data_IF_069456093401
#
_entry.id   IF_069456093401
#
_cell.length_a   1.000
_cell.length_b   1.000
_cell.length_c   1.000
_cell.angle_alpha   90.00
_cell.angle_beta   90.00
_cell.angle_gamma   90.00
#
_symmetry.space_group_name_H-M   'P 1'
#
loop_
_entity.id
_entity.type
_entity.pdbx_description
1 polymer ?
#
# COMPACT_ATOMS: atom_id res chain seq x y z
N UNK A 1 -10.45 -4.65 -9.37
CA UNK A 1 -11.14 -4.03 -9.74
C UNK A 1 -10.62 -2.71 -10.08
N UNK A 2 -11.73 -1.51 -10.60
CA UNK A 2 -11.30 -0.34 -11.28
C UNK A 2 -12.49 0.67 -11.13
N UNK A 3 -11.70 2.35 -10.51
CA UNK A 3 -12.33 2.69 -9.86
C UNK A 3 -11.90 4.31 -10.75
N UNK A 4 -12.52 5.20 -11.11
CA UNK A 4 -12.63 6.63 -11.33
C UNK A 4 -12.54 7.42 -10.13
N UNK A 5 -11.67 8.60 -9.95
CA UNK A 5 -10.95 9.50 -9.69
C UNK A 5 -11.12 11.10 -9.81
N UNK A 6 -11.07 11.82 -9.26
CA UNK A 6 -10.54 13.23 -9.75
C UNK A 6 -9.01 13.64 -10.53
N UNK A 7 -8.30 12.36 -10.42
CA UNK A 7 -6.96 12.45 -9.93
C UNK A 7 -6.60 11.71 -11.38
N UNK A 8 -7.31 10.79 -11.84
CA UNK A 8 -7.42 9.88 -12.52
C UNK A 8 -7.63 8.02 -12.62
N UNK A 9 -7.80 7.34 -12.98
CA UNK A 9 -8.15 5.72 -12.84
C UNK A 9 -7.25 4.87 -12.00
N UNK A 10 -8.17 4.31 -11.13
CA UNK A 10 -6.62 3.38 -10.36
C UNK A 10 -7.61 1.71 -10.34
N UNK A 11 -6.69 1.02 -10.54
CA UNK A 11 -6.99 -0.29 -10.63
C UNK A 11 -6.34 -1.15 -9.29
N UNK A 12 -6.83 -2.11 -9.25
CA UNK A 12 -6.89 -3.02 -7.95
C UNK A 12 -6.64 -4.12 -8.53
N UNK A 13 -5.58 -5.12 -8.54
CA UNK A 13 -5.92 -6.48 -8.40
C UNK A 13 -5.56 -7.64 -7.69
N UNK A 14 -6.05 -8.42 -6.92
CA UNK A 14 -5.95 -8.72 -5.87
C UNK A 14 -5.80 -10.14 -6.00
N UNK A 15 -4.84 -10.60 -4.99
CA UNK A 15 -4.29 -12.30 -4.96
C UNK A 15 -3.81 -12.91 -4.05
N UNK A 16 -4.65 -13.89 -4.16
CA UNK A 16 -3.66 -14.78 -2.44
C UNK A 16 -2.37 -15.03 -3.00
N UNK A 17 -1.44 -14.79 -1.25
CA UNK A 17 -0.08 -15.39 -1.64
C UNK A 17 -0.10 -16.87 -0.62
N UNK A 18 0.32 -17.80 -1.41
CA UNK A 18 0.38 -19.17 -0.64
C UNK A 18 1.73 -19.31 0.13
N UNK A 19 1.58 -19.87 1.67
CA UNK A 19 2.13 -19.89 2.51
C UNK A 19 1.96 -21.29 2.95
N UNK A 20 3.30 -22.09 2.93
CA UNK A 20 3.25 -23.48 3.37
C UNK A 20 3.13 -23.50 5.43
N UNK A 21 1.73 -24.01 5.29
CA UNK A 21 1.95 -24.67 6.71
C UNK A 21 1.51 -23.73 7.97
N UNK A 22 0.98 -22.67 7.14
CA UNK A 22 -0.19 -21.75 7.56
C UNK A 22 -1.46 -20.62 6.69
N UNK A 23 -2.28 -20.23 7.08
CA UNK A 23 -2.92 -19.39 6.47
C UNK A 23 -2.72 -18.46 4.87
N UNK A 24 -3.07 -18.78 4.01
CA UNK A 24 -2.34 -17.76 2.44
C UNK A 24 -2.42 -16.41 3.15
N UNK A 25 -1.59 -16.01 2.85
CA UNK A 25 -1.50 -14.05 2.47
C UNK A 25 -2.12 -13.15 1.71
N UNK A 26 -2.15 -12.11 1.27
CA UNK A 26 -3.70 -11.44 0.26
C UNK A 26 -2.28 -10.59 -0.28
N UNK A 27 -2.02 -10.49 -1.45
CA UNK A 27 -1.71 -9.59 -2.38
C UNK A 27 -2.09 -8.58 -3.13
N UNK A 28 -2.23 -7.66 -3.60
CA UNK A 28 -2.87 -6.18 -3.96
C UNK A 28 -1.59 -5.36 -4.99
N UNK A 29 -1.61 -5.64 -6.46
CA UNK A 29 -1.75 -4.44 -6.78
C UNK A 29 -2.16 -3.63 -7.19
N UNK A 30 -2.11 -2.56 -7.31
CA UNK A 30 -2.62 -1.24 -7.19
C UNK A 30 -2.20 -0.47 -8.37
N UNK A 31 -2.30 -0.44 -9.61
CA UNK A 31 -1.95 0.73 -10.70
C UNK A 31 -3.22 2.07 -10.87
N UNK A 32 -2.04 3.17 -10.83
CA UNK A 32 -2.53 4.82 -10.81
C UNK A 32 -2.38 4.95 -12.11
N UNK A 33 -3.56 5.51 -12.99
CA UNK A 33 -3.37 6.03 -14.22
C UNK A 33 -3.45 7.38 -14.60
N UNK A 34 -2.99 8.51 -14.41
CA UNK A 34 -3.56 10.09 -14.67
C UNK A 34 -2.89 10.75 -16.22
N UNK A 35 -3.96 11.39 -16.77
CA UNK A 35 -3.69 12.23 -17.90
C UNK A 35 -2.73 13.24 -17.78
N UNK A 36 -2.93 13.57 -16.05
CA UNK A 36 -2.43 15.15 -16.16
C UNK A 36 -1.05 15.03 -14.98
N UNK A 37 -0.25 16.19 -14.75
CA UNK A 37 0.58 15.62 -13.75
C UNK A 37 -0.49 15.97 -12.76
N UNK A 38 -0.66 14.93 -11.65
CA UNK A 38 -0.83 14.87 -10.41
C UNK A 38 -0.66 15.43 -9.45
N UNK A 39 0.71 16.16 -9.48
CA UNK A 39 1.44 16.23 -8.75
C UNK A 39 2.04 14.89 -7.30
N UNK A 40 2.06 15.60 -5.90
CA UNK A 40 2.40 14.44 -5.36
C UNK A 40 1.65 13.79 -4.58
N UNK A 41 1.20 12.44 -5.18
CA UNK A 41 -0.41 11.82 -4.88
C UNK A 41 0.67 10.55 -3.69
N UNK A 42 -0.43 10.59 -2.95
CA UNK A 42 0.13 9.51 -1.99
C UNK A 42 -1.17 8.37 -1.69
N UNK A 43 -0.71 7.22 -1.20
CA UNK A 43 -1.35 5.80 -1.06
C UNK A 43 -0.97 5.55 0.52
N UNK A 44 -2.39 5.65 0.87
CA UNK A 44 -2.68 4.92 2.54
C UNK A 44 -2.84 3.30 2.17
N UNK A 45 -1.33 3.10 3.04
CA UNK A 45 -1.58 1.58 2.87
C UNK A 45 -2.25 0.85 3.95
N UNK A 46 -2.07 1.38 5.23
CA UNK A 46 -2.49 1.09 6.74
C UNK A 46 -3.11 1.97 7.76
N UNK A 47 -4.05 2.45 8.63
CA UNK A 47 -3.78 2.88 9.62
C UNK A 47 -4.51 2.02 11.14
N UNK A 48 -3.80 2.39 12.03
CA UNK A 48 -3.57 1.03 12.77
C UNK A 48 -3.51 2.26 14.66
N UNK A 49 -3.83 1.87 15.96
CA UNK A 49 -3.18 2.54 16.98
C UNK A 49 -1.51 2.66 16.81
N UNK A 50 -1.23 1.86 16.60
CA UNK A 50 1.06 1.81 16.45
C UNK A 50 0.60 0.97 15.17
N UNK A 51 1.90 1.54 14.75
CA UNK A 51 2.68 0.69 13.22
C UNK A 51 3.82 0.95 13.45
N UNK A 52 4.98 -0.38 13.09
CA UNK A 52 6.37 -0.06 13.89
C UNK A 52 7.02 -0.96 12.18
N UNK A 53 7.92 -0.23 11.67
CA UNK A 53 8.98 -0.62 10.73
C UNK A 53 9.72 -2.23 11.67
N UNK A 54 9.17 -2.63 10.68
CA UNK A 54 10.12 -4.15 10.67
C UNK A 54 11.53 -4.25 9.44
N UNK A 55 11.83 -5.58 9.25
CA UNK A 55 13.08 -6.07 8.47
C UNK A 55 12.50 -6.09 7.47
N UNK A 56 13.37 -6.09 6.12
CA UNK A 56 12.94 -6.13 4.59
C UNK A 56 11.66 -5.40 4.33
N UNK A 57 11.41 -4.39 4.15
CA UNK A 57 10.42 -3.55 4.15
C UNK A 57 8.96 -3.79 4.61
N UNK A 58 8.87 -4.96 5.41
CA UNK A 58 7.78 -4.95 6.25
C UNK A 58 7.49 -3.64 7.29
N UNK A 59 5.96 -3.90 7.62
CA UNK A 59 5.81 -2.93 9.25
C UNK A 59 4.78 -4.08 9.67
N UNK A 60 4.76 -4.02 11.03
CA UNK A 60 4.06 -5.10 11.92
C UNK A 60 2.96 -3.76 12.35
N UNK A 61 1.50 -4.36 12.31
CA UNK A 61 0.40 -3.81 12.97
C UNK A 61 -0.59 -4.35 13.91
N UNK A 62 -1.09 -4.46 14.92
CA UNK A 62 -1.47 -4.74 15.73
C UNK A 62 -2.64 -6.04 15.65
N UNK A 63 -1.88 -7.28 16.39
CA UNK A 63 -2.44 -8.07 16.52
C UNK A 63 -1.48 -9.29 15.33
N UNK A 64 -0.61 -8.61 15.32
CA UNK A 64 0.22 -9.70 14.49
C UNK A 64 0.35 -9.53 12.83
N UNK A 65 -0.31 -8.52 12.35
CA UNK A 65 -0.70 -8.64 11.21
C UNK A 65 0.29 -7.68 10.61
N UNK A 66 1.16 -8.29 9.14
CA UNK A 66 2.41 -7.58 8.52
C UNK A 66 1.62 -7.43 7.52
N UNK A 67 2.03 -6.13 6.97
CA UNK A 67 2.29 -5.64 5.80
C UNK A 67 3.66 -5.39 4.89
N UNK A 68 3.33 -5.32 3.84
CA UNK A 68 4.90 -4.87 2.74
C UNK A 68 4.72 -4.20 2.18
N UNK A 69 4.96 -2.83 1.71
CA UNK A 69 4.27 -2.45 0.47
C UNK A 69 5.80 -1.74 -0.42
N UNK A 70 5.53 -2.11 -1.81
CA UNK A 70 6.52 -2.21 -2.82
C UNK A 70 6.38 -0.86 -4.17
N UNK A 71 7.06 -0.07 -4.61
CA UNK A 71 6.63 0.14 -5.57
C UNK A 71 6.52 1.86 -5.20
N UNK A 72 7.26 2.35 -3.51
CA UNK A 72 6.98 3.92 -3.56
C UNK A 72 7.89 3.95 -2.07
N UNK A 73 8.14 5.00 -2.09
CA UNK A 73 9.07 5.05 -0.24
C UNK A 73 7.71 4.70 0.41
N UNK A 74 8.24 4.58 1.95
CA UNK A 74 7.03 4.26 2.66
C UNK A 74 7.89 4.81 4.14
N UNK A 75 6.26 5.27 4.65
CA UNK A 75 6.40 6.19 5.66
C UNK A 75 5.58 6.24 6.70
N UNK A 76 5.81 6.06 8.10
CA UNK A 76 4.89 6.13 8.92
C UNK A 76 4.65 7.84 9.49
N UNK A 77 3.32 7.76 9.52
CA UNK A 77 3.39 9.28 10.31
C UNK A 77 2.21 9.57 11.44
N UNK A 78 1.69 10.64 12.37
CA UNK A 78 0.64 10.51 13.26
C UNK A 78 -0.55 10.72 12.70
N UNK A 79 -1.84 10.47 12.51
CA UNK A 79 -2.79 11.28 12.17
C UNK A 79 -3.93 11.18 13.30
N UNK A 80 -4.36 12.15 14.16
CA UNK A 80 -5.64 11.71 14.56
C UNK A 80 -5.10 11.03 15.45
N UNK A 81 -4.21 10.49 15.84
CA UNK A 81 -4.12 9.91 17.33
C UNK A 81 -3.98 8.51 17.38
N UNK A 82 -3.66 8.34 15.76
CA UNK A 82 -3.29 6.97 15.26
C UNK A 82 -1.95 7.08 14.49
N UNK A 83 -1.83 5.55 14.12
CA UNK A 83 -0.24 5.75 12.83
C UNK A 83 -1.19 5.88 11.74
N UNK A 84 -0.37 5.87 10.54
CA UNK A 84 -0.90 6.14 9.15
C UNK A 84 0.82 4.98 8.20
N UNK A 85 0.50 4.38 7.67
CA UNK A 85 1.62 3.70 6.62
C UNK A 85 1.17 4.59 5.36
N UNK A 86 2.24 5.84 5.01
CA UNK A 86 2.03 6.21 3.79
C UNK A 86 3.05 5.86 2.65
N UNK A 87 2.60 5.59 1.59
CA UNK A 87 3.68 5.00 0.28
C UNK A 87 3.34 6.64 -1.05
N UNK A 88 4.17 7.19 -0.86
CA UNK A 88 4.55 8.02 -2.15
C UNK A 88 4.42 7.54 -3.52
N UNK A 89 3.70 7.89 -4.60
CA UNK A 89 3.36 7.17 -5.58
C UNK A 89 4.34 7.90 -6.61
N UNK A 90 5.33 7.04 -7.23
CA UNK A 90 6.30 7.48 -7.75
C UNK A 90 5.33 6.99 -9.63
N UNK A 91 4.79 8.61 -10.44
CA UNK A 91 4.70 8.45 -11.35
C UNK A 91 5.91 8.25 -12.42
N UNK A 92 5.82 7.43 -13.60
CA UNK A 92 6.62 7.19 -14.57
C UNK A 92 5.98 7.06 -15.97
N UNK A 93 5.73 7.85 -16.75
CA UNK A 93 4.92 7.83 -18.19
C UNK A 93 3.55 8.32 -17.89
N UNK A 94 2.69 9.04 -16.53
CA UNK A 94 1.31 9.00 -16.47
C UNK A 94 0.79 7.76 -15.57
N UNK A 95 1.76 6.46 -15.31
CA UNK A 95 1.14 5.44 -14.26
C UNK A 95 2.34 5.32 -13.16
N UNK A 96 1.21 5.15 -11.79
CA UNK A 96 2.20 4.28 -10.95
C UNK A 96 1.87 3.09 -10.25
N UNK A 97 2.59 2.57 -9.73
CA UNK A 97 2.38 1.00 -9.08
C UNK A 97 2.81 0.70 -8.06
N UNK A 98 1.93 0.96 -6.82
CA UNK A 98 2.15 0.02 -5.67
C UNK A 98 1.83 -1.44 -5.76
N UNK A 99 2.42 -2.32 -5.27
CA UNK A 99 2.50 -3.49 -4.46
C UNK A 99 2.06 -3.74 -2.61
N UNK A 100 0.88 -3.76 -2.37
CA UNK A 100 1.03 -4.59 -0.68
C UNK A 100 0.80 -6.03 -1.00
N UNK A 101 1.46 -6.00 -0.08
CA UNK A 101 1.18 -7.77 0.75
C UNK A 101 0.35 -7.52 2.23
N UNK A 102 -0.15 -8.40 2.47
CA UNK A 102 -0.71 -8.72 3.74
C UNK A 102 -0.54 -10.15 4.41
N UNK A 103 0.06 -10.31 5.62
CA UNK A 103 0.15 -11.45 6.20
C UNK A 103 -0.30 -11.63 7.41
N UNK A 104 -0.63 -12.73 7.95
CA UNK A 104 -1.58 -12.28 9.64
C UNK A 104 -0.86 -14.13 10.57
#
# INVERSE_FOLDING_TARGET
>A
FRYQTEFGDVTDFIAPVAHEGRDAGLLREITVSSANDAGAVYFRAAKAAEISAGEDGWFLLPQGVRVKVTGGAAFIRDSGGQKELIVELKFKDGSAVVTQEFDW
#
